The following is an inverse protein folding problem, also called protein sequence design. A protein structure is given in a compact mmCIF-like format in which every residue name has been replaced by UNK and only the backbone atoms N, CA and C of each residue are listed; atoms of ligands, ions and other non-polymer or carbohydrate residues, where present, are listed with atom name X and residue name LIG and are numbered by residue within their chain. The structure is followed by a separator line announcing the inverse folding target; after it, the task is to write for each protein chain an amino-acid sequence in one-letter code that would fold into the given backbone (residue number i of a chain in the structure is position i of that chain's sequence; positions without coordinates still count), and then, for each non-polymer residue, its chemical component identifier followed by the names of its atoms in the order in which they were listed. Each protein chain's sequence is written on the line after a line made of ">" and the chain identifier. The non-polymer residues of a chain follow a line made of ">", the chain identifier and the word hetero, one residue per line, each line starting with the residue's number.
data_IF_053736892213
#
_entry.id   IF_053736892213
#
_cell.length_a   1.000
_cell.length_b   1.000
_cell.length_c   1.000
_cell.angle_alpha   90.00
_cell.angle_beta   90.00
_cell.angle_gamma   90.00
#
_symmetry.space_group_name_H-M   'P 1'
#
loop_
_entity.id
_entity.type
_entity.pdbx_description
1 polymer ?
#
# COMPACT_ATOMS: atom_id res chain seq x y z
N UNK A 1 -15.80 -15.27 2.64
CA UNK A 1 -14.34 -15.24 2.95
C UNK A 1 -13.69 -16.69 2.13
N UNK A 2 -14.73 -17.89 2.68
CA UNK A 2 -14.08 -19.26 1.63
C UNK A 2 -13.01 -18.55 0.04
N UNK A 3 -13.59 -17.90 -0.48
CA UNK A 3 -12.76 -17.37 -1.43
C UNK A 3 -11.15 -17.13 -1.54
N UNK A 4 -11.20 -15.91 -0.67
CA UNK A 4 -10.26 -15.19 -0.19
C UNK A 4 -8.76 -16.75 0.38
N UNK A 5 -9.69 -17.62 1.41
CA UNK A 5 -8.54 -18.39 1.82
C UNK A 5 -8.53 -19.66 0.73
N UNK A 6 -8.77 -19.66 0.34
CA UNK A 6 -8.49 -20.75 -1.21
C UNK A 6 -7.20 -19.72 -1.60
N UNK A 7 -7.61 -19.01 -2.00
CA UNK A 7 -6.31 -17.72 -2.39
C UNK A 7 -5.34 -17.94 -2.29
N UNK A 8 -5.32 -17.97 -0.81
CA UNK A 8 -4.06 -17.66 0.17
C UNK A 8 -3.83 -18.95 0.23
N UNK A 9 -3.98 -20.11 0.39
CA UNK A 9 -3.25 -21.28 0.45
C UNK A 9 -2.60 -21.24 -1.16
N UNK A 10 -3.26 -21.61 -2.46
CA UNK A 10 -3.04 -21.61 -3.57
C UNK A 10 -1.62 -20.18 -3.95
N UNK A 11 -1.83 -19.35 -3.09
CA UNK A 11 -0.87 -18.67 -3.61
C UNK A 11 0.40 -18.94 -2.41
N UNK A 12 -0.22 -19.50 -1.34
CA UNK A 12 1.28 -19.92 -0.61
C UNK A 12 1.90 -21.29 -0.78
N UNK A 13 1.40 -22.59 -1.77
CA UNK A 13 1.47 -23.89 -2.83
C UNK A 13 2.41 -22.79 -3.65
N UNK A 14 2.12 -22.21 -4.76
CA UNK A 14 2.90 -21.62 -5.56
C UNK A 14 3.96 -21.13 -5.11
N UNK A 15 5.45 -21.92 -6.06
CA UNK A 15 6.54 -21.09 -6.34
C UNK A 15 6.96 -20.55 -7.56
N UNK A 16 6.15 -20.71 -8.81
CA UNK A 16 6.00 -20.25 -9.53
C UNK A 16 5.58 -18.37 -9.93
N UNK A 17 6.07 -17.83 -10.64
CA UNK A 17 5.42 -16.33 -11.09
C UNK A 17 3.94 -16.45 -11.47
N UNK A 18 4.26 -16.91 -12.52
CA UNK A 18 3.11 -16.97 -13.71
C UNK A 18 1.92 -17.61 -12.70
N UNK A 19 2.11 -18.32 -12.08
CA UNK A 19 0.94 -19.62 -11.14
C UNK A 19 0.71 -18.68 -10.02
N UNK A 20 1.27 -17.57 -9.67
CA UNK A 20 0.98 -16.37 -8.48
C UNK A 20 -0.14 -15.39 -9.23
N UNK A 21 0.27 -15.31 -10.51
CA UNK A 21 -0.53 -14.12 -11.11
C UNK A 21 -1.95 -14.39 -12.03
N UNK A 22 -1.52 -15.81 -12.20
CA UNK A 22 -2.92 -16.62 -12.71
C UNK A 22 -4.12 -16.86 -11.09
N UNK A 23 -3.02 -17.28 -10.28
CA UNK A 23 -4.30 -17.36 -9.07
C UNK A 23 -5.09 -15.91 -8.86
N UNK A 24 -4.09 -14.91 -8.67
CA UNK A 24 -4.41 -13.49 -8.54
C UNK A 24 -5.58 -13.09 -8.87
N UNK A 25 -5.60 -13.16 -10.85
CA UNK A 25 -6.32 -13.19 -11.88
C UNK A 25 -7.49 -13.69 -11.64
N UNK A 26 -7.62 -15.36 -11.24
CA UNK A 26 -9.10 -16.08 -11.93
C UNK A 26 -9.48 -15.60 -9.96
N UNK A 27 -9.26 -15.08 -8.99
CA UNK A 27 -9.72 -14.57 -7.57
C UNK A 27 -10.62 -13.21 -8.35
N UNK A 28 -9.80 -12.34 -8.93
CA UNK A 28 -9.95 -11.16 -9.05
C UNK A 28 -11.52 -10.82 -10.22
N UNK A 29 -11.11 -11.50 -11.26
CA UNK A 29 -12.78 -12.10 -11.85
C UNK A 29 -13.11 -12.30 -11.01
N UNK A 30 -13.52 -13.17 -10.15
CA UNK A 30 -14.63 -14.08 -9.66
C UNK A 30 -15.28 -13.45 -8.12
N UNK A 31 -14.64 -12.46 -7.78
CA UNK A 31 -14.76 -11.10 -6.87
C UNK A 31 -15.68 -11.35 -6.48
N UNK A 32 -16.91 -10.79 -5.48
CA UNK A 32 -17.21 -9.27 -5.32
C UNK A 32 -16.76 -7.78 -5.29
N UNK A 33 -17.02 -6.86 -5.96
CA UNK A 33 -16.10 -5.51 -5.83
C UNK A 33 -15.42 -5.78 -4.45
N UNK A 34 -16.28 -5.38 -3.64
CA UNK A 34 -16.12 -4.58 -1.91
C UNK A 34 -15.01 -6.09 -1.49
N UNK A 35 -15.18 -7.12 -1.56
CA UNK A 35 -14.21 -8.80 -1.61
C UNK A 35 -12.58 -8.27 -2.11
N UNK A 36 -13.02 -8.14 -3.31
CA UNK A 36 -12.03 -7.54 -4.30
C UNK A 36 -11.08 -6.27 -4.10
N UNK A 37 -11.73 -5.25 -3.78
CA UNK A 37 -11.01 -4.17 -2.98
C UNK A 37 -10.50 -4.51 -1.28
N UNK A 38 -10.85 -5.46 -0.82
CA UNK A 38 -10.62 -5.89 0.36
C UNK A 38 -9.27 -6.40 0.11
N UNK A 39 -9.41 -7.95 -0.32
CA UNK A 39 -8.27 -8.47 -0.70
C UNK A 39 -7.36 -7.69 -1.41
N UNK A 40 -6.76 -6.59 -2.21
CA UNK A 40 -6.19 -5.80 -2.79
C UNK A 40 -5.82 -5.24 -1.78
N UNK A 41 -6.21 -4.74 -0.60
CA UNK A 41 -5.98 -3.69 0.46
C UNK A 41 -4.44 -4.85 1.08
N UNK A 42 -5.28 -5.79 1.57
CA UNK A 42 -4.17 -7.04 2.28
C UNK A 42 -3.40 -7.86 1.78
N UNK A 43 -3.57 -7.59 0.27
CA UNK A 43 -2.65 -8.07 -0.72
C UNK A 43 -1.12 -6.84 -1.33
N UNK A 44 -1.67 -5.73 -1.01
CA UNK A 44 -0.64 -4.89 -1.41
C UNK A 44 0.12 -4.23 0.23
N UNK A 45 -0.35 -5.10 1.37
CA UNK A 45 0.25 -4.73 2.58
C UNK A 45 -0.19 -3.15 2.97
N UNK A 46 -1.21 -3.03 2.88
CA UNK A 46 -1.96 -2.03 3.58
C UNK A 46 -1.93 -2.36 4.86
N UNK A 47 -1.56 -0.96 5.57
CA UNK A 47 -1.59 -1.16 7.15
C UNK A 47 -2.77 -1.99 8.17
N UNK A 48 -2.78 -3.57 8.29
CA UNK A 48 -3.82 -4.25 9.11
C UNK A 48 -4.08 -3.39 9.97
N UNK A 49 -5.62 -3.20 10.58
CA UNK A 49 -6.10 -2.98 11.73
C UNK A 49 -5.97 -4.10 12.72
N UNK A 50 -5.06 -4.22 13.54
CA UNK A 50 -4.96 -5.12 14.85
C UNK A 50 -6.34 -4.81 15.81
N UNK A 51 -7.20 -5.50 15.94
CA UNK A 51 -8.37 -5.38 16.85
C UNK A 51 -8.11 -5.92 17.98
N UNK A 52 -7.15 -6.90 18.07
CA UNK A 52 -7.11 -7.82 19.08
C UNK A 52 -5.57 -8.13 19.16
N UNK A 53 -4.83 -7.85 20.54
CA UNK A 53 -3.70 -8.17 20.67
C UNK A 53 -3.38 -9.75 21.00
N UNK A 54 -2.21 -10.06 20.31
CA UNK A 54 -1.69 -11.82 20.49
C UNK A 54 -1.87 -12.29 22.01
N UNK A 55 -1.76 -11.21 22.82
CA UNK A 55 -1.81 -12.30 23.95
C UNK A 55 -3.17 -12.41 24.80
N UNK A 56 -4.20 -11.46 24.15
CA UNK A 56 -5.98 -11.39 24.17
C UNK A 56 -6.15 -12.83 23.55
N UNK A 57 -5.84 -13.25 22.41
CA UNK A 57 -5.53 -14.46 21.92
C UNK A 57 -5.60 -15.57 22.34
N UNK A 58 -4.25 -15.61 22.66
CA UNK A 58 -4.00 -16.67 23.66
C UNK A 58 -5.02 -16.58 24.79
N UNK A 59 -4.80 -16.54 25.84
CA UNK A 59 -5.59 -16.03 27.35
C UNK A 59 -7.04 -16.89 26.77
N UNK A 60 -7.77 -15.79 25.40
CA UNK A 60 -9.02 -16.61 25.51
C UNK A 60 -8.79 -18.10 24.56
N UNK A 61 -8.51 -18.46 23.90
CA UNK A 61 -7.81 -19.56 23.23
C UNK A 61 -8.40 -20.70 24.93
N UNK A 62 -6.46 -20.31 25.92
CA UNK A 62 -6.95 -21.38 26.86
C UNK A 62 -8.01 -21.28 27.99
N UNK A 63 -8.75 -19.94 27.81
CA UNK A 63 -10.31 -20.07 28.51
C UNK A 63 -11.00 -21.21 27.86
N UNK A 64 -11.14 -20.54 26.22
CA UNK A 64 -12.13 -21.62 25.58
C UNK A 64 -12.17 -23.60 25.36
N UNK A 65 -10.48 -23.82 25.54
CA UNK A 65 -10.03 -25.17 25.21
C UNK A 65 -9.83 -25.55 26.73
N UNK A 66 -9.82 -24.91 27.85
CA UNK A 66 -9.53 -25.24 28.84
C UNK A 66 -8.54 -25.59 29.52
N UNK A 67 -7.44 -25.15 28.67
CA UNK A 67 -6.05 -25.25 28.28
C UNK A 67 -5.45 -24.61 29.99
N UNK A 68 -4.25 -24.49 30.89
CA UNK A 68 -3.63 -23.87 31.20
C UNK A 68 -3.12 -23.21 30.87
N UNK A 69 -2.47 -21.81 30.61
CA UNK A 69 -1.91 -20.63 29.71
C UNK A 69 -0.47 -21.07 29.24
N UNK A 70 0.37 -22.15 30.04
CA UNK A 70 1.52 -22.21 29.73
C UNK A 70 1.86 -23.20 28.45
N UNK A 71 0.38 -23.97 28.50
CA UNK A 71 0.23 -25.05 27.44
C UNK A 71 0.07 -24.54 26.12
N UNK A 72 -0.54 -23.47 25.74
CA UNK A 72 -1.01 -22.59 24.72
C UNK A 72 0.63 -22.14 24.19
N UNK A 73 1.42 -21.42 25.12
CA UNK A 73 2.44 -20.92 24.90
C UNK A 73 3.47 -22.05 24.37
N UNK A 74 3.62 -23.24 25.26
CA UNK A 74 4.58 -24.34 24.69
C UNK A 74 4.14 -24.60 22.98
N UNK A 75 2.93 -24.65 22.97
CA UNK A 75 1.98 -25.19 21.58
C UNK A 75 2.73 -24.25 20.53
N UNK A 76 2.65 -23.09 20.84
CA UNK A 76 2.89 -21.88 20.06
C UNK A 76 4.52 -22.14 19.60
N UNK A 77 5.14 -21.98 20.79
CA UNK A 77 6.77 -22.11 20.99
C UNK A 77 7.08 -23.54 19.74
N UNK A 78 6.51 -24.61 19.77
CA UNK A 78 6.27 -26.03 18.64
C UNK A 78 6.31 -25.40 17.35
N UNK A 79 4.84 -24.89 17.25
CA UNK A 79 4.53 -24.41 15.74
C UNK A 79 5.02 -23.34 15.26
N UNK A 80 5.58 -22.67 15.95
CA UNK A 80 6.44 -20.87 15.54
C UNK A 80 5.26 -19.84 14.59
N UNK A 81 4.31 -20.44 14.55
CA UNK A 81 3.08 -19.44 14.13
C UNK A 81 2.10 -19.21 14.81
N UNK A 82 1.24 -18.26 14.91
CA UNK A 82 -0.20 -18.13 16.13
C UNK A 82 -0.92 -18.44 15.36
N UNK A 83 -1.39 -18.03 14.37
CA UNK A 83 -2.40 -18.61 13.58
C UNK A 83 -3.00 -19.79 13.51
N UNK A 84 -1.79 -20.65 13.09
CA UNK A 84 -1.77 -22.20 13.10
C UNK A 84 -2.34 -23.08 14.59
N UNK A 85 -1.03 -22.07 15.53
CA UNK A 85 -1.57 -22.97 16.45
C UNK A 85 -2.69 -22.63 17.45
N UNK A 86 -3.45 -21.11 17.53
CA UNK A 86 -5.00 -21.15 17.73
C UNK A 86 -5.95 -22.28 16.67
N UNK A 87 -5.56 -22.43 15.26
CA UNK A 87 -6.68 -23.28 14.55
C UNK A 87 -6.51 -24.83 14.99
N UNK A 88 -5.03 -25.34 15.47
CA UNK A 88 -5.07 -26.17 15.57
C UNK A 88 -5.60 -26.88 17.27
N UNK A 89 -5.46 -25.90 18.24
CA UNK A 89 -5.89 -25.91 19.63
C UNK A 89 -7.39 -25.80 19.91
N UNK A 90 -8.05 -25.08 19.08
CA UNK A 90 -9.16 -24.86 18.99
C UNK A 90 -10.28 -25.88 18.84
N UNK A 91 -11.47 -26.27 19.33
CA UNK A 91 -12.06 -27.04 18.84
C UNK A 91 -12.28 -26.98 17.15
N UNK A 92 -13.06 -27.79 16.53
CA UNK A 92 -13.39 -27.78 15.20
C UNK A 92 -14.73 -27.06 15.37
N UNK A 93 -15.10 -26.25 14.28
CA UNK A 93 -16.37 -25.73 13.92
C UNK A 93 -17.55 -26.78 14.30
N UNK A 94 -18.58 -26.38 15.22
CA UNK A 94 -19.57 -27.09 15.73
C UNK A 94 -20.94 -26.78 14.18
N UNK A 95 -21.19 -27.75 13.26
CA UNK A 95 -22.02 -27.99 11.84
C UNK A 95 -21.00 -27.03 11.07
N UNK A 96 -20.15 -27.50 10.45
CA UNK A 96 -19.55 -27.19 9.46
C UNK A 96 -19.45 -28.20 8.13
N UNK A 97 -20.93 -27.97 7.83
CA UNK A 97 -21.77 -28.03 6.89
C UNK A 97 -22.34 -27.19 5.73
N UNK A 98 -21.93 -26.49 4.74
CA UNK A 98 -22.21 -25.84 3.31
C UNK A 98 -23.54 -24.77 3.71
N UNK A 99 -23.72 -24.40 5.49
CA UNK A 99 -24.31 -23.74 5.77
C UNK A 99 -24.30 -22.63 6.55
N UNK A 100 -22.87 -22.53 6.74
CA UNK A 100 -22.33 -21.12 7.37
C UNK A 100 -22.45 -20.11 6.50
N UNK A 101 -23.44 -19.19 6.37
CA UNK A 101 -23.27 -17.81 5.28
C UNK A 101 -21.91 -17.74 5.19
N UNK A 102 -21.42 -17.82 3.25
CA UNK A 102 -20.35 -16.97 2.82
C UNK A 102 -20.05 -15.75 3.28
N UNK A 103 -20.22 -15.16 4.01
CA UNK A 103 -19.69 -13.59 4.49
C UNK A 103 -18.89 -13.38 3.48
N UNK A 104 -18.98 -12.44 3.13
CA UNK A 104 -18.09 -12.17 1.98
C UNK A 104 -16.91 -11.63 2.80
N UNK A 105 -15.38 -11.88 2.59
CA UNK A 105 -13.95 -11.25 2.56
C UNK A 105 -14.55 -10.02 3.56
N UNK A 106 -15.04 -8.95 2.60
CA UNK A 106 -15.44 -7.33 3.03
C UNK A 106 -16.18 -7.62 4.06
N UNK A 107 -17.37 -8.07 4.38
CA UNK A 107 -18.08 -8.00 5.75
C UNK A 107 -17.04 -8.65 7.09
N UNK A 108 -16.74 -9.94 6.77
CA UNK A 108 -15.95 -10.11 7.46
C UNK A 108 -15.43 -9.36 8.26
N UNK A 109 -14.01 -9.22 7.25
CA UNK A 109 -12.73 -7.70 7.94
C UNK A 109 -13.82 -6.80 8.48
N UNK A 110 -14.60 -5.94 7.94
CA UNK A 110 -15.31 -5.00 8.48
C UNK A 110 -15.80 -5.42 10.15
N UNK A 111 -16.75 -6.19 10.25
CA UNK A 111 -16.91 -6.71 11.71
C UNK A 111 -16.71 -7.30 12.44
N UNK A 112 -15.24 -7.88 11.66
CA UNK A 112 -14.71 -8.79 12.79
C UNK A 112 -13.23 -7.96 13.18
N UNK A 113 -13.18 -6.97 12.48
CA UNK A 113 -11.92 -6.22 12.86
C UNK A 113 -11.80 -4.60 12.81
N UNK A 114 -12.37 -4.32 11.61
CA UNK A 114 -12.80 -2.87 11.75
C UNK A 114 -13.99 -2.28 13.07
N UNK A 115 -14.73 -2.95 12.60
CA UNK A 115 -15.83 -2.41 14.11
C UNK A 115 -15.63 -2.36 15.60
N UNK A 116 -14.80 -4.16 15.34
CA UNK A 116 -14.27 -4.64 16.98
C UNK A 116 -13.34 -3.40 17.47
N UNK A 117 -12.53 -2.73 16.74
CA UNK A 117 -11.25 -2.43 17.30
C UNK A 117 -11.83 -1.37 18.38
N UNK A 118 -12.75 -0.64 18.15
CA UNK A 118 -13.39 0.40 19.16
C UNK A 118 -14.29 -0.45 20.16
N UNK A 119 -14.76 -1.35 20.22
CA UNK A 119 -15.19 -2.34 21.24
C UNK A 119 -14.51 -2.60 22.77
N UNK A 120 -15.37 -2.65 23.64
CA UNK A 120 -14.52 -3.12 25.04
C UNK A 120 -14.43 -4.75 24.63
N UNK A 121 -12.98 -5.54 25.92
CA UNK A 121 -12.81 -6.75 25.62
C UNK A 121 -13.47 -7.59 25.70
N UNK A 122 -14.87 -7.37 26.09
CA UNK A 122 -15.99 -8.63 26.61
C UNK A 122 -16.40 -8.83 25.14
N UNK A 123 -16.81 -7.71 24.63
CA UNK A 123 -17.44 -7.43 23.16
C UNK A 123 -16.67 -8.12 22.31
N UNK A 124 -14.97 -7.95 22.27
CA UNK A 124 -14.31 -8.33 21.20
C UNK A 124 -14.36 -9.87 21.58
N UNK A 125 -13.83 -10.10 23.01
CA UNK A 125 -14.05 -11.82 23.24
C UNK A 125 -15.10 -12.56 22.87
N UNK A 126 -16.35 -12.07 22.97
CA UNK A 126 -17.50 -12.60 22.64
C UNK A 126 -17.56 -13.04 21.14
N UNK A 127 -17.50 -11.77 20.27
CA UNK A 127 -17.35 -11.66 18.73
C UNK A 127 -16.18 -12.79 18.13
N UNK A 128 -14.93 -12.99 19.20
CA UNK A 128 -13.95 -14.00 18.51
C UNK A 128 -14.13 -15.16 18.78
N UNK A 129 -14.82 -15.65 19.82
CA UNK A 129 -15.13 -16.69 19.99
C UNK A 129 -16.27 -17.31 19.11
N UNK A 130 -17.23 -16.79 18.96
CA UNK A 130 -18.48 -17.14 18.28
C UNK A 130 -17.73 -17.02 16.60
N UNK A 131 -17.05 -16.47 15.85
CA UNK A 131 -16.24 -16.45 14.95
C UNK A 131 -15.31 -17.97 15.10
N UNK A 132 -14.26 -18.26 15.82
CA UNK A 132 -14.27 -19.99 16.07
C UNK A 132 -14.64 -21.04 15.58
N UNK A 133 -16.42 -20.88 16.38
CA UNK A 133 -16.70 -21.98 16.24
C UNK A 133 -17.72 -21.82 14.60
N UNK A 134 -17.99 -20.46 14.03
CA UNK A 134 -18.17 -21.05 12.99
C UNK A 134 -17.12 -20.95 11.63
N UNK A 135 -15.65 -20.87 11.84
CA UNK A 135 -14.70 -21.07 10.66
C UNK A 135 -14.03 -22.35 10.77
N UNK A 136 -13.96 -22.83 9.65
CA UNK A 136 -13.29 -24.04 9.28
C UNK A 136 -11.68 -23.86 9.48
N UNK A 137 -11.09 -25.11 9.75
CA UNK A 137 -9.87 -25.08 10.01
C UNK A 137 -8.68 -24.04 8.80
N UNK A 138 -9.13 -24.52 7.82
CA UNK A 138 -8.01 -23.59 6.56
C UNK A 138 -8.48 -21.46 7.13
N UNK A 139 -9.91 -21.77 7.04
CA UNK A 139 -10.65 -20.00 7.49
C UNK A 139 -9.65 -19.55 8.36
N UNK A 140 -9.90 -20.00 9.66
CA UNK A 140 -9.35 -19.34 10.83
C UNK A 140 -7.93 -19.33 11.05
N UNK A 141 -7.22 -19.84 10.39
CA UNK A 141 -5.94 -19.62 9.92
C UNK A 141 -5.88 -18.04 9.39
N UNK A 142 -6.66 -17.74 8.06
CA UNK A 142 -6.31 -17.39 7.25
C UNK A 142 -6.78 -15.67 8.32
N UNK A 143 -8.12 -15.99 9.20
CA UNK A 143 -8.54 -15.03 9.80
C UNK A 143 -7.73 -14.62 10.51
N UNK A 144 -7.23 -15.20 11.43
CA UNK A 144 -6.10 -14.95 12.74
C UNK A 144 -4.87 -13.76 12.18
N UNK A 145 -4.84 -14.74 10.83
CA UNK A 145 -3.40 -13.87 10.22
C UNK A 145 -3.81 -12.48 10.07
N UNK A 146 -5.35 -12.36 9.33
CA UNK A 146 -5.82 -10.45 8.92
C UNK A 146 -6.30 -9.68 10.45
N UNK A 147 -6.52 -10.68 11.46
CA UNK A 147 -7.21 -9.92 12.67
C UNK A 147 -6.03 -9.62 13.41
N UNK A 148 -4.88 -9.98 13.59
CA UNK A 148 -3.36 -9.87 13.85
C UNK A 148 -2.15 -8.65 13.34
N UNK A 149 -2.99 -8.46 11.65
CA UNK A 149 -2.19 -7.84 10.64
C UNK A 149 -0.69 -8.36 10.34
N UNK A 150 -0.89 -9.78 10.69
CA UNK A 150 0.69 -10.81 10.29
C UNK A 150 0.17 -11.26 9.23
N UNK A 151 -0.75 -11.21 7.74
CA UNK A 151 -1.51 -11.63 6.66
C UNK A 151 0.13 -11.37 5.36
N UNK A 152 1.02 -12.42 5.45
CA UNK A 152 1.71 -11.98 4.53
C UNK A 152 1.34 -13.43 3.43
N UNK A 153 1.42 -13.03 2.19
CA UNK A 153 1.07 -14.22 1.14
C UNK A 153 2.46 -14.63 -0.05
N UNK A 154 3.63 -13.50 0.13
CA UNK A 154 4.89 -13.37 -0.55
C UNK A 154 4.31 -13.44 -1.86
N UNK A 155 3.35 -12.19 -2.38
CA UNK A 155 2.69 -11.42 -3.27
C UNK A 155 3.40 -10.09 -3.26
N UNK A 156 4.01 -9.70 -4.72
CA UNK A 156 4.43 -8.34 -4.37
C UNK A 156 3.72 -7.45 -5.00
N UNK A 157 3.20 -6.20 -4.68
CA UNK A 157 2.72 -4.93 -5.45
C UNK A 157 2.54 -5.35 -6.91
N UNK A 158 3.41 -5.26 -7.59
CA UNK A 158 3.74 -5.63 -8.99
C UNK A 158 3.55 -6.70 -9.46
N UNK A 159 3.07 -8.01 -8.68
CA UNK A 159 2.56 -9.04 -9.14
C UNK A 159 0.78 -9.07 -9.40
N UNK A 160 0.56 -7.86 -8.43
CA UNK A 160 -0.83 -7.51 -8.21
C UNK A 160 -1.26 -6.67 -9.47
N UNK A 161 -0.76 -5.84 -9.53
CA UNK A 161 -0.81 -5.11 -10.50
C UNK A 161 -0.82 -5.68 -12.00
N UNK A 162 0.51 -6.65 -12.25
CA UNK A 162 0.14 -7.31 -13.18
C UNK A 162 -1.20 -8.53 -13.40
N UNK A 163 -1.54 -9.27 -12.82
CA UNK A 163 -2.92 -9.98 -12.64
C UNK A 163 -4.09 -8.97 -13.01
N UNK A 164 -4.13 -7.76 -12.20
CA UNK A 164 -4.77 -6.72 -12.52
C UNK A 164 -4.83 -6.07 -14.25
N UNK A 165 -3.89 -5.57 -14.43
CA UNK A 165 -3.42 -5.58 -16.03
C UNK A 165 -4.09 -5.90 -17.09
N UNK A 166 -4.06 -7.46 -16.88
CA UNK A 166 -4.51 -8.94 -17.93
C UNK A 166 -5.73 -8.30 -17.48
N UNK A 167 -6.37 -8.50 -16.33
CA UNK A 167 -7.74 -8.36 -16.47
C UNK A 167 -8.43 -6.82 -16.75
N UNK A 168 -8.06 -6.01 -16.87
CA UNK A 168 -8.24 -4.52 -17.48
C UNK A 168 -7.65 -4.34 -18.99
N UNK A 169 -7.45 -5.44 -19.46
CA UNK A 169 -6.57 -5.54 -20.79
C UNK A 169 -5.47 -3.84 -20.76
N UNK A 170 -5.00 -3.05 -19.65
CA UNK A 170 -4.02 -2.54 -20.25
C UNK A 170 -2.42 -2.68 -19.79
N UNK A 171 -1.53 -1.81 -19.70
CA UNK A 171 -0.48 -2.25 -19.64
C UNK A 171 -0.32 -2.27 -18.31
N UNK A 172 0.92 -2.91 -17.69
CA UNK A 172 1.07 -3.08 -16.00
C UNK A 172 1.75 -2.26 -15.52
N UNK A 173 2.14 -0.75 -16.66
CA UNK A 173 2.57 0.27 -16.03
C UNK A 173 1.56 1.32 -15.72
N UNK A 174 0.59 0.89 -16.55
CA UNK A 174 -0.48 1.75 -15.97
C UNK A 174 -1.27 1.76 -15.12
N UNK A 175 -1.32 -0.03 -14.74
CA UNK A 175 -1.93 -0.60 -13.25
C UNK A 175 -1.45 -0.04 -11.91
N UNK A 176 0.08 -0.58 -12.26
CA UNK A 176 0.40 -0.31 -11.16
C UNK A 176 0.54 1.24 -11.04
N UNK A 177 0.44 2.34 -11.60
CA UNK A 177 0.55 3.92 -11.32
C UNK A 177 -0.82 3.82 -11.17
N UNK A 178 -2.32 3.24 -11.51
CA UNK A 178 -3.28 3.09 -10.69
C UNK A 178 -3.35 2.90 -9.37
N UNK A 179 -2.62 1.85 -9.16
CA UNK A 179 -2.58 1.18 -7.98
C UNK A 179 -2.26 2.07 -6.77
N UNK A 180 -1.39 3.31 -6.77
CA UNK A 180 -0.74 4.03 -6.45
C UNK A 180 -1.17 4.84 -5.11
N UNK A 181 -1.24 4.91 -3.80
CA UNK A 181 -1.96 5.67 -3.30
C UNK A 181 -3.51 4.67 -2.39
N UNK A 182 -4.19 4.93 -2.16
CA UNK A 182 -5.76 4.35 -1.81
C UNK A 182 -6.65 4.46 -2.89
N UNK A 183 -6.27 3.89 -4.05
CA UNK A 183 -7.00 4.08 -5.25
C UNK A 183 -8.68 3.20 -4.83
N UNK A 184 -8.60 2.06 -4.40
CA UNK A 184 -9.43 0.79 -3.89
C UNK A 184 -9.69 1.05 -2.75
N UNK A 185 -10.09 1.56 -1.97
CA UNK A 185 -11.00 1.68 -0.43
C UNK A 185 -12.48 1.03 -0.58
N UNK A 186 -12.98 0.89 -1.34
CA UNK A 186 -13.75 0.33 -1.93
C UNK A 186 -13.83 -0.56 -3.03
N UNK A 187 -15.41 -1.19 -2.95
CA UNK A 187 -16.03 -1.96 -4.17
C UNK A 187 -15.73 -1.10 -5.67
N UNK A 188 -16.58 -0.22 -5.30
CA UNK A 188 -16.35 1.05 -6.73
C UNK A 188 -15.13 1.56 -6.96
N UNK A 189 -14.29 1.86 -6.42
CA UNK A 189 -13.14 2.35 -6.51
C UNK A 189 -11.75 0.94 -7.35
N UNK A 190 -12.45 -0.03 -6.64
CA UNK A 190 -11.63 -1.55 -7.68
C UNK A 190 -12.56 -1.79 -9.22
N UNK A 191 -13.65 -1.75 -9.11
CA UNK A 191 -13.97 -1.29 -10.01
C UNK A 191 -14.09 -0.15 -11.36
N UNK A 192 -13.29 0.63 -10.77
CA UNK A 192 -12.66 1.87 -11.57
C UNK A 192 -11.06 1.70 -12.08
N UNK A 193 -10.40 0.77 -10.96
CA UNK A 193 -9.24 0.31 -11.80
C UNK A 193 -9.27 -0.46 -12.96
N UNK A 194 -10.25 -1.19 -13.29
CA UNK A 194 -10.74 -2.35 -14.36
C UNK A 194 -11.03 -1.53 -15.40
N UNK A 195 -11.66 -0.84 -15.08
CA UNK A 195 -11.56 -0.23 -16.58
C UNK A 195 -10.71 0.37 -17.89
N UNK A 196 -11.34 0.54 -18.77
CA UNK A 196 -9.93 0.84 -19.90
C UNK A 196 -9.37 2.79 -19.99
N UNK A 197 -10.75 3.23 -20.21
CA UNK A 197 -10.58 4.84 -19.55
C UNK A 197 -9.85 5.48 -18.74
N UNK A 198 -8.94 6.34 -18.65
CA UNK A 198 -8.49 6.69 -17.64
C UNK A 198 -9.65 7.29 -16.45
N UNK A 199 -9.19 7.27 -15.55
CA UNK A 199 -10.08 8.18 -14.42
C UNK A 199 -9.26 9.62 -14.11
N UNK A 200 -10.71 10.71 -13.54
CA UNK A 200 -10.55 11.48 -13.00
C UNK A 200 -9.04 11.29 -11.68
N UNK A 201 -9.27 10.62 -11.41
CA UNK A 201 -8.46 10.05 -10.46
C UNK A 201 -6.83 9.81 -10.87
N UNK A 202 -6.69 9.03 -12.12
CA UNK A 202 -5.56 9.13 -12.85
C UNK A 202 -4.88 10.37 -12.77
N UNK A 203 -5.99 11.49 -13.26
CA UNK A 203 -5.14 12.54 -13.97
C UNK A 203 -4.73 12.91 -12.96
N UNK A 204 -4.74 12.61 -11.35
CA UNK A 204 -4.24 13.22 -9.84
C UNK A 204 -2.93 12.65 -9.38
N UNK A 205 -2.28 11.32 -10.41
CA UNK A 205 -1.14 11.00 -9.86
C UNK A 205 0.23 10.97 -10.50
N UNK A 206 1.41 10.85 -9.86
CA UNK A 206 2.78 11.03 -10.66
C UNK A 206 2.87 10.07 -11.20
N UNK A 207 3.66 10.34 -12.62
CA UNK A 207 4.60 9.05 -13.35
C UNK A 207 5.58 8.95 -12.08
N UNK A 208 5.99 7.08 -12.99
CA UNK A 208 6.83 6.64 -11.86
C UNK A 208 8.49 7.39 -11.92
N UNK A 209 8.62 7.18 -10.80
CA UNK A 209 10.15 7.79 -10.50
C UNK A 209 11.10 7.46 -11.19
N UNK A 210 11.87 8.04 -12.21
CA UNK A 210 13.29 7.36 -12.76
C UNK A 210 13.90 7.64 -11.92
N UNK A 211 14.82 6.55 -11.67
CA UNK A 211 16.20 6.23 -10.66
C UNK A 211 17.84 6.86 -11.27
N UNK A 212 18.11 7.36 -10.60
CA UNK A 212 20.07 7.60 -10.59
C UNK A 212 20.23 6.30 -10.17
N UNK A 213 21.76 5.96 -11.33
CA UNK A 213 22.26 5.27 -10.65
C UNK A 213 23.82 5.62 -10.65
N UNK A 214 24.17 5.29 -9.06
CA UNK A 214 25.60 5.48 -8.45
C UNK A 214 26.70 5.59 -9.60
N UNK A 215 27.58 5.98 -10.13
CA UNK A 215 28.79 5.73 -10.55
C UNK A 215 29.80 5.09 -9.89
N UNK A 216 30.55 4.23 -9.90
CA UNK A 216 31.52 3.24 -9.29
C UNK A 216 32.83 4.35 -9.31
N UNK A 217 33.05 5.23 -10.04
CA UNK A 217 34.12 5.89 -10.08
C UNK A 217 33.66 7.02 -10.34
N UNK A 218 34.68 8.16 -9.24
CA UNK A 218 34.70 9.94 -9.39
C UNK A 218 35.71 9.86 -10.84
N UNK A 219 36.48 9.17 -11.53
CA UNK A 219 37.39 9.36 -12.65
C UNK A 219 36.47 9.68 -14.50
N UNK A 220 36.54 10.83 -14.44
CA UNK A 220 35.66 11.46 -15.82
C UNK A 220 35.76 10.41 -17.35
N UNK A 221 37.43 9.97 -16.91
CA UNK A 221 37.44 9.23 -18.29
C UNK A 221 36.92 7.16 -18.28
N UNK A 222 36.74 7.03 -17.35
CA UNK A 222 36.12 6.19 -16.67
C UNK A 222 34.49 6.16 -16.83
N UNK A 223 34.00 7.24 -16.55
CA UNK A 223 32.51 7.72 -15.77
C UNK A 223 32.39 7.92 -18.09
N UNK A 224 32.94 8.60 -18.35
CA UNK A 224 32.81 9.34 -20.22
C UNK A 224 32.74 7.81 -21.07
N UNK A 225 33.51 7.03 -20.45
CA UNK A 225 33.55 5.81 -21.41
C UNK A 225 32.18 4.89 -21.25
N UNK A 226 31.41 5.59 -20.29
CA UNK A 226 30.42 4.41 -19.54
C UNK A 226 28.90 5.12 -20.20
N UNK A 227 29.03 6.77 -19.84
CA UNK A 227 28.01 7.81 -20.19
C UNK A 227 28.08 8.89 -21.55
N UNK A 228 29.09 7.80 -22.65
CA UNK A 228 29.45 9.03 -23.79
C UNK A 228 29.91 10.03 -23.39
N UNK A 229 30.35 11.58 -24.58
CA UNK A 229 31.02 12.45 -24.28
C UNK A 229 30.67 13.42 -23.21
N UNK A 230 31.30 14.11 -22.17
CA UNK A 230 31.45 14.83 -21.48
C UNK A 230 30.13 16.31 -21.85
N UNK A 231 30.77 16.49 -23.51
CA UNK A 231 29.69 18.12 -23.81
C UNK A 231 28.50 17.21 -23.90
N UNK A 232 28.05 16.15 -23.66
CA UNK A 232 26.87 15.53 -23.93
C UNK A 232 25.78 15.62 -22.69
N UNK A 233 26.42 16.05 -21.40
CA UNK A 233 26.23 15.48 -20.28
C UNK A 233 25.47 16.86 -19.41
N UNK A 234 24.04 16.58 -18.86
CA UNK A 234 24.10 17.69 -17.84
C UNK A 234 23.99 17.43 -16.47
N UNK A 235 24.48 18.44 -15.82
CA UNK A 235 25.14 18.41 -14.52
C UNK A 235 24.11 18.86 -13.76
N UNK A 236 23.53 18.65 -12.29
CA UNK A 236 22.66 19.18 -11.12
C UNK A 236 23.50 18.77 -10.05
N UNK A 237 22.86 20.03 -8.89
CA UNK A 237 23.12 19.79 -7.89
C UNK A 237 22.14 18.29 -6.85
N UNK A 238 22.94 17.56 -6.74
CA UNK A 238 22.04 16.28 -6.10
C UNK A 238 21.46 16.53 -4.70
N UNK A 239 20.37 17.43 -4.24
CA UNK A 239 19.71 17.89 -3.62
C UNK A 239 19.70 17.22 -2.35
N UNK A 240 19.81 17.68 -0.77
CA UNK A 240 19.21 16.65 0.43
C UNK A 240 18.38 17.10 0.72
N UNK A 241 16.63 16.34 0.38
CA UNK A 241 15.31 16.65 0.10
C UNK A 241 14.57 15.60 0.49
N UNK A 242 13.09 16.02 0.09
CA UNK A 242 12.34 14.54 -0.26
C UNK A 242 11.79 14.97 -1.68
N UNK A 243 12.19 14.01 -2.66
CA UNK A 243 11.64 13.96 -3.77
C UNK A 243 10.37 13.46 -4.16
N UNK A 244 10.18 14.68 -5.07
CA UNK A 244 7.98 14.81 -5.22
C UNK A 244 7.80 14.85 -6.68
N UNK A 245 6.92 14.75 -7.43
CA UNK A 245 6.31 14.87 -8.06
C UNK A 245 5.07 16.04 -7.81
N UNK A 246 5.13 17.39 -8.83
CA UNK A 246 4.21 17.81 -8.49
C UNK A 246 3.35 17.53 -10.18
N UNK A 247 1.88 17.71 -9.92
CA UNK A 247 1.12 17.24 -11.06
C UNK A 247 -0.12 18.16 -11.19
N UNK A 248 0.06 18.87 -12.16
CA UNK A 248 -1.38 20.11 -12.18
C UNK A 248 -1.83 19.83 -13.33
N UNK A 249 -3.02 18.94 -13.36
CA UNK A 249 -4.22 18.58 -14.34
C UNK A 249 -5.64 18.50 -13.89
N UNK A 250 -6.36 19.03 -15.04
CA UNK A 250 -7.95 19.51 -14.74
C UNK A 250 -8.03 19.98 -13.76
N UNK A 251 -7.46 21.32 -13.37
CA UNK A 251 -7.17 22.74 -12.14
C UNK A 251 -7.21 22.27 -10.90
N UNK A 252 -6.26 20.91 -10.62
CA UNK A 252 -5.97 19.88 -9.72
C UNK A 252 -4.70 20.82 -9.31
N UNK A 253 -3.77 20.81 -8.69
CA UNK A 253 -2.46 20.69 -8.02
C UNK A 253 -2.64 19.28 -7.15
N UNK A 254 -1.43 18.41 -7.27
CA UNK A 254 -1.32 17.19 -6.21
C UNK A 254 0.30 17.57 -6.46
N UNK A 255 0.69 17.21 -4.95
CA UNK A 255 2.33 16.68 -4.84
C UNK A 255 2.20 15.80 -4.55
N UNK A 256 3.12 14.73 -4.74
CA UNK A 256 3.53 13.30 -4.30
C UNK A 256 4.78 12.99 -4.05
N UNK A 257 5.32 12.37 -2.84
CA UNK A 257 6.31 12.22 -2.74
C UNK A 257 6.39 10.46 -3.35
N UNK A 258 7.79 10.44 -3.58
CA UNK A 258 8.85 9.30 -3.98
C UNK A 258 7.83 7.72 -3.26
N UNK A 259 7.65 8.07 -2.05
CA UNK A 259 6.28 6.88 -1.57
C UNK A 259 5.41 6.73 -1.92
N UNK A 260 4.84 7.49 -2.72
CA UNK A 260 3.76 7.26 -3.34
C UNK A 260 2.80 8.30 -2.17
N UNK A 261 3.05 8.72 -1.65
CA UNK A 261 2.01 9.70 -1.18
C UNK A 261 1.78 11.14 -1.25
N UNK A 262 0.58 11.08 -0.62
CA UNK A 262 0.31 12.60 -1.18
C UNK A 262 0.20 13.79 -0.20
N UNK A 263 1.29 14.21 -0.33
CA UNK A 263 1.68 15.38 0.53
C UNK A 263 1.71 17.53 0.71
N UNK A 264 0.11 17.22 -0.26
CA UNK A 264 -0.16 18.99 -0.04
C UNK A 264 -0.81 19.37 1.12
N UNK A 265 -1.25 18.35 2.08
CA UNK A 265 -1.24 18.58 3.12
C UNK A 265 0.08 19.19 4.18
N UNK A 266 0.58 18.74 3.56
CA UNK A 266 2.66 18.71 4.60
C UNK A 266 3.09 19.79 3.85
N UNK A 267 2.92 19.91 2.47
CA UNK A 267 3.39 21.26 1.89
C UNK A 267 2.32 22.53 0.82
N UNK A 268 1.51 22.66 1.85
CA UNK A 268 0.62 23.89 1.10
C UNK A 268 0.84 25.08 0.51
N UNK A 269 2.23 25.22 1.10
CA UNK A 269 2.82 26.62 0.35
C UNK A 269 2.76 26.39 -1.07
N UNK A 270 3.45 24.92 -1.45
CA UNK A 270 3.85 24.23 -2.69
C UNK A 270 3.22 24.17 -3.42
N UNK A 271 1.94 23.94 -3.16
CA UNK A 271 0.60 23.14 -3.69
C UNK A 271 0.05 24.97 -4.20
N UNK A 272 -0.02 25.49 -3.31
CA UNK A 272 -0.79 27.18 -3.02
C UNK A 272 0.22 27.73 -4.23
N UNK A 273 1.60 27.94 -4.63
CA UNK A 273 2.32 27.99 -5.34
C UNK A 273 2.23 27.50 -6.83
N UNK A 274 1.90 26.55 -6.52
CA UNK A 274 2.18 26.02 -8.38
C UNK A 274 0.38 25.48 -9.02
N UNK A 275 -0.66 26.71 -8.14
CA UNK A 275 -2.35 26.65 -9.01
C UNK A 275 -1.76 27.61 -10.05
N UNK A 276 -0.81 28.46 -10.10
CA UNK A 276 -0.78 29.38 -11.14
C UNK A 276 0.13 28.99 -12.33
N UNK A 277 0.05 27.67 -12.07
CA UNK A 277 1.22 27.06 -13.90
C UNK A 277 0.60 26.28 -14.62
N UNK A 278 0.45 26.40 -15.99
CA UNK A 278 -0.55 25.99 -16.72
C UNK A 278 -0.90 24.30 -16.30
N UNK A 279 -2.46 24.40 -16.62
CA UNK A 279 -3.16 22.94 -16.54
C UNK A 279 -2.05 21.94 -17.58
N UNK A 280 -2.21 20.70 -17.10
CA UNK A 280 -1.33 19.36 -18.04
C UNK A 280 0.28 19.55 -17.82
N UNK A 281 0.61 19.90 -16.68
CA UNK A 281 1.87 20.50 -16.33
C UNK A 281 2.48 18.97 -15.42
N UNK A 282 3.47 18.65 -15.72
CA UNK A 282 3.86 17.77 -14.71
C UNK A 282 5.48 18.26 -14.84
N UNK A 283 5.61 18.22 -13.64
CA UNK A 283 7.04 18.54 -12.83
C UNK A 283 7.85 17.65 -11.98
N UNK A 284 8.87 17.12 -12.09
CA UNK A 284 9.77 16.19 -10.96
C UNK A 284 11.03 17.04 -10.19
N UNK A 285 10.89 17.27 -8.97
CA UNK A 285 11.78 17.84 -8.32
C UNK A 285 12.25 17.52 -6.80
N UNK A 286 13.04 18.17 -5.75
CA UNK A 286 13.16 17.87 -4.84
C UNK A 286 12.25 18.59 -3.63
N UNK A 287 11.33 18.30 -2.81
CA UNK A 287 10.55 19.34 -1.39
C UNK A 287 12.06 19.84 -0.80
N UNK A 288 12.43 21.19 -0.66
CA UNK A 288 13.61 21.53 -0.02
C UNK A 288 13.04 22.38 1.63
N UNK A 289 13.31 22.21 2.60
CA UNK A 289 13.54 23.28 3.77
C UNK A 289 14.50 24.13 3.60
N UNK A 290 13.79 25.39 3.61
CA UNK A 290 14.42 26.92 3.86
C UNK A 290 14.42 27.81 4.54
N UNK A 291 15.11 28.78 4.60
CA UNK A 291 15.26 29.49 6.08
C UNK A 291 16.37 30.68 5.77
N UNK A 292 15.54 31.84 5.67
CA UNK A 292 16.75 33.29 5.62
C UNK A 292 17.89 32.78 4.54
N UNK A 293 17.04 32.36 3.14
CA UNK A 293 17.44 32.28 2.26
C UNK A 293 18.96 30.77 2.22
N UNK A 294 18.65 29.97 3.35
CA UNK A 294 19.42 28.91 3.46
C UNK A 294 19.07 27.46 3.45
N UNK A 295 19.43 26.43 2.64
CA UNK A 295 18.97 25.34 2.85
C UNK A 295 18.92 24.89 4.61
N UNK A 296 17.81 24.05 5.07
CA UNK A 296 18.01 23.32 6.15
C UNK A 296 18.06 21.79 5.96
N UNK A 297 18.90 21.22 6.42
CA UNK A 297 19.07 19.62 6.05
C UNK A 297 17.98 18.89 6.63
N UNK A 298 17.93 17.47 5.59
CA UNK A 298 16.58 16.95 5.89
C UNK A 298 16.40 16.52 7.04
N UNK A 299 16.80 16.44 8.11
CA UNK A 299 16.32 16.82 9.36
C UNK A 299 15.25 17.17 9.87
N UNK A 300 15.33 18.60 9.28
CA UNK A 300 14.10 19.70 9.30
C UNK A 300 12.77 19.24 8.86
N UNK A 301 13.08 18.82 7.20
CA UNK A 301 12.31 18.57 6.34
C UNK A 301 11.18 17.46 6.83
N UNK A 302 11.91 16.59 7.90
CA UNK A 302 11.40 15.20 8.26
C UNK A 302 10.69 15.78 9.15
N UNK A 303 10.58 16.52 9.91
CA UNK A 303 9.52 17.12 11.04
C UNK A 303 8.35 17.93 10.41
N UNK A 304 8.37 17.96 8.98
CA UNK A 304 6.78 18.45 7.94
C UNK A 304 6.59 16.81 7.64
N UNK A 305 7.40 16.37 6.81
CA UNK A 305 6.34 15.11 6.20
C UNK A 305 6.05 14.37 6.52
N UNK A 306 6.16 14.21 7.93
CA UNK A 306 5.90 12.77 9.11
C UNK A 306 4.49 13.82 9.60
N UNK A 307 3.81 14.47 9.13
CA UNK A 307 2.51 14.83 9.69
C UNK A 307 1.84 14.88 8.34
N UNK A 308 0.39 14.88 8.72
CA UNK A 308 -0.80 14.82 7.86
C UNK A 308 -0.76 16.01 7.68
N UNK A 309 -1.18 16.63 8.52
CA UNK A 309 -1.10 18.36 8.43
C UNK A 309 -0.74 19.33 9.32
N UNK A 310 0.23 20.53 8.41
CA UNK A 310 1.12 21.17 9.29
C UNK A 310 0.15 21.79 10.07
N UNK A 311 0.65 22.90 11.34
CA UNK A 311 0.25 23.90 11.76
C UNK A 311 0.53 24.92 10.83
N UNK A 312 0.33 26.22 11.44
CA UNK A 312 0.83 27.91 11.08
C UNK A 312 2.37 28.16 11.54
N UNK A 313 2.18 27.75 12.91
CA UNK A 313 3.96 27.61 13.31
C UNK A 313 4.66 26.88 12.75
N UNK A 314 4.47 25.44 12.16
CA UNK A 314 5.54 24.96 11.71
C UNK A 314 5.85 25.14 10.17
N UNK A 315 4.90 25.70 9.22
CA UNK A 315 4.93 26.36 7.93
C UNK A 315 5.80 27.66 8.29
N UNK A 316 5.31 28.48 9.56
CA UNK A 316 6.60 29.37 9.57
C UNK A 316 8.34 29.47 10.02
N UNK A 317 7.87 28.16 10.80
CA UNK A 317 9.17 27.83 11.31
C UNK A 317 10.08 27.05 9.79
N UNK A 318 9.77 26.35 9.50
CA UNK A 318 10.62 25.25 8.57
C UNK A 318 9.64 25.99 7.21
N UNK A 319 9.94 26.87 6.47
CA UNK A 319 9.24 27.30 5.36
C UNK A 319 9.84 26.20 4.05
N UNK A 320 9.04 25.77 3.33
CA UNK A 320 10.19 25.05 1.71
C UNK A 320 9.50 25.77 0.71
N UNK A 321 10.37 24.92 -0.33
CA UNK A 321 10.25 25.35 -1.81
C UNK A 321 10.58 24.25 -2.61
N UNK A 322 9.94 24.42 -3.68
CA UNK A 322 10.22 23.25 -4.79
C UNK A 322 10.93 23.20 -5.98
N UNK A 323 12.08 22.99 -5.85
CA UNK A 323 13.38 22.57 -6.89
C UNK A 323 12.93 21.49 -8.29
N UNK A 324 12.44 22.22 -9.01
CA UNK A 324 12.23 21.20 -10.14
C UNK A 324 13.50 20.66 -11.38
N UNK A 325 13.73 19.80 -11.78
CA UNK A 325 14.77 19.07 -12.10
C UNK A 325 14.28 18.32 -14.24
N UNK A 326 13.06 18.34 -13.60
CA UNK A 326 12.78 17.45 -14.96
C UNK A 326 11.27 18.17 -15.45
N UNK A 327 10.80 18.14 -16.51
CA UNK A 327 9.11 18.23 -16.98
C UNK A 327 8.99 17.23 -17.81
N UNK A 328 8.14 16.32 -16.94
CA UNK A 328 7.71 14.94 -17.11
C UNK A 328 6.08 15.37 -18.38
N UNK A 329 5.84 16.62 -18.69
CA UNK A 329 4.32 16.57 -19.21
C UNK A 329 3.92 17.77 -19.24
N UNK A 330 3.45 18.59 -20.90
CA UNK A 330 2.89 20.05 -20.57
C UNK A 330 1.86 20.08 -21.65
N UNK A 331 1.40 21.05 -21.58
CA UNK A 331 0.22 20.92 -21.92
C UNK A 331 -0.75 19.46 -22.16
N UNK A 332 -0.37 18.90 -21.26
CA UNK A 332 -1.18 17.41 -21.32
C UNK A 332 -0.59 16.49 -21.85
N UNK A 333 0.91 16.86 -22.72
CA UNK A 333 1.47 15.83 -23.53
C UNK A 333 2.33 15.32 -22.91
N UNK A 334 2.67 14.05 -22.62
CA UNK A 334 3.99 13.41 -21.69
C UNK A 334 4.98 13.11 -22.75
N UNK A 335 6.43 14.09 -21.89
CA UNK A 335 7.33 14.18 -22.37
C UNK A 335 8.45 13.25 -22.26
N UNK A 336 8.56 12.36 -21.01
CA UNK A 336 9.25 11.75 -20.99
C UNK A 336 9.92 10.79 -22.43
N UNK A 337 9.31 10.48 -23.26
CA UNK A 337 9.94 10.11 -24.52
C UNK A 337 11.23 10.98 -25.26
N UNK A 338 10.51 11.85 -25.13
CA UNK A 338 11.91 13.35 -25.37
C UNK A 338 13.02 12.68 -24.75
N UNK A 339 14.65 13.89 -25.20
CA UNK A 339 15.70 13.95 -24.70
C UNK A 339 15.73 15.10 -24.08
N UNK A 340 16.22 14.78 -22.83
CA UNK A 340 16.79 16.12 -21.95
C UNK A 340 16.82 17.02 -22.43
#
# INVERSE_FOLDING_TARGET
>A
MKRFTDLYWRLDACTGTNDKVEALRDYFAAAPPDDAACALAVLCGARQLRAVSTGQLRHWAAEVTGHQPWLVEECYAHVGDLAETLALILPDAEGAGDAAADDGLAAVVQRTIRDLRQEPDDRKREVVTAVWRQLAHRERIVWHKLLTGGCRVGVSRTLVARALAELAGVDPAVMAHRLMGDAAADGAGFARLLTREPSAADLRRPYPFFLAAALDSGDVETVAATLGAVTDWQAEWKWDGMRAQLVCRGGDVTVWSRGEELVNEAFPEVAEAALGMPAGTVLDGELLAVRDGRLLGFAALSKRSGRRRVTRTIRVDIPCLFVAYDLLEAGGVDLRGQPL
#
